data_IF_067213710590
#
_entry.id   IF_067213710590
#
_cell.length_a   1.000
_cell.length_b   1.000
_cell.length_c   1.000
_cell.angle_alpha   90.00
_cell.angle_beta   90.00
_cell.angle_gamma   90.00
#
_symmetry.space_group_name_H-M   'P 1'
#
loop_
_entity.id
_entity.type
_entity.pdbx_description
1 polymer ?
#
# COMPACT_ATOMS: atom_id res chain seq x y z
N UNK A 1 25.27 -60.76 72.49
CA UNK A 1 25.22 -60.14 71.26
C UNK A 1 25.01 -58.42 71.96
N UNK A 2 24.47 -58.37 72.82
CA UNK A 2 24.24 -56.75 73.36
C UNK A 2 25.42 -56.39 74.39
N UNK A 3 26.45 -57.22 74.78
CA UNK A 3 27.66 -56.73 75.71
C UNK A 3 28.97 -56.64 74.81
N UNK A 4 29.03 -57.58 73.51
CA UNK A 4 29.79 -57.03 72.61
C UNK A 4 29.53 -55.87 72.16
N UNK A 5 28.08 -55.36 71.51
CA UNK A 5 28.10 -54.07 70.92
C UNK A 5 28.27 -52.56 71.82
N UNK A 6 28.06 -52.95 73.58
CA UNK A 6 28.51 -51.83 74.73
C UNK A 6 30.15 -51.62 74.49
N UNK A 7 31.03 -53.08 74.20
CA UNK A 7 31.97 -53.06 74.79
C UNK A 7 32.76 -52.00 73.47
N UNK A 8 32.30 -52.69 71.93
CA UNK A 8 32.44 -51.69 70.81
C UNK A 8 32.40 -50.28 70.94
N UNK A 9 31.12 -49.95 71.63
CA UNK A 9 30.70 -48.17 71.78
C UNK A 9 31.84 -47.60 72.80
N UNK A 10 32.11 -48.65 73.46
CA UNK A 10 33.14 -48.14 75.03
C UNK A 10 34.83 -48.07 74.33
N UNK A 11 34.85 -48.83 73.21
CA UNK A 11 35.98 -48.56 72.66
C UNK A 11 36.60 -47.67 71.65
N UNK A 12 35.45 -47.15 70.93
CA UNK A 12 34.33 -46.16 69.78
C UNK A 12 35.28 -44.90 70.89
N UNK A 13 34.23 -44.84 71.83
CA UNK A 13 34.48 -43.37 72.91
C UNK A 13 35.81 -43.45 73.74
N UNK A 14 36.80 -44.09 73.19
CA UNK A 14 37.68 -44.01 73.84
C UNK A 14 39.08 -44.03 73.27
N UNK A 15 38.95 -44.23 71.85
CA UNK A 15 39.80 -44.47 70.99
C UNK A 15 40.13 -42.75 70.69
N UNK A 16 41.52 -42.17 70.49
CA UNK A 16 42.14 -41.11 70.56
C UNK A 16 42.05 -40.70 69.15
N UNK A 17 42.54 -41.63 68.29
CA UNK A 17 42.68 -41.75 66.91
C UNK A 17 40.90 -41.16 66.24
N UNK A 18 40.16 -40.83 66.97
CA UNK A 18 38.65 -40.71 66.48
C UNK A 18 38.70 -39.23 66.26
N UNK A 19 39.56 -38.35 66.62
CA UNK A 19 39.59 -36.86 66.11
C UNK A 19 39.40 -36.73 64.56
N UNK A 20 39.97 -37.61 63.46
CA UNK A 20 39.65 -37.86 62.02
C UNK A 20 38.04 -38.07 61.58
N UNK A 21 37.42 -39.07 62.93
CA UNK A 21 35.63 -39.25 62.46
C UNK A 21 35.25 -38.08 62.81
N UNK A 22 35.37 -37.30 64.39
CA UNK A 22 34.79 -36.45 64.28
C UNK A 22 34.36 -34.91 63.69
N UNK A 23 36.06 -34.76 62.97
CA UNK A 23 35.83 -33.80 61.96
C UNK A 23 35.81 -33.75 60.74
N UNK A 24 35.43 -35.07 60.40
CA UNK A 24 35.07 -35.65 58.89
C UNK A 24 33.15 -35.78 59.41
N UNK A 25 32.61 -35.89 60.78
CA UNK A 25 31.07 -35.75 60.61
C UNK A 25 31.17 -34.70 60.63
N UNK A 26 31.55 -33.66 61.34
CA UNK A 26 31.21 -32.31 61.41
C UNK A 26 31.56 -31.42 60.00
N UNK A 27 32.59 -31.91 59.47
CA UNK A 27 32.92 -31.84 57.70
C UNK A 27 31.65 -31.79 56.88
N UNK A 28 31.02 -33.42 56.96
CA UNK A 28 29.83 -33.35 55.98
C UNK A 28 28.52 -32.89 56.06
N UNK A 29 28.38 -32.24 57.31
CA UNK A 29 26.95 -31.27 57.50
C UNK A 29 26.75 -30.31 56.28
N UNK A 30 27.78 -29.05 56.67
CA UNK A 30 28.44 -28.17 56.00
C UNK A 30 28.46 -28.62 53.56
N UNK A 31 29.02 -29.68 53.59
CA UNK A 31 29.50 -30.51 52.65
C UNK A 31 28.14 -30.86 51.84
N UNK A 32 27.57 -31.38 52.50
CA UNK A 32 25.99 -31.98 52.00
C UNK A 32 24.74 -31.04 51.90
N UNK A 33 25.04 -29.81 52.95
CA UNK A 33 24.36 -28.42 52.82
C UNK A 33 24.33 -28.13 51.40
N UNK A 34 26.09 -27.61 51.12
CA UNK A 34 26.37 -27.31 49.71
C UNK A 34 25.78 -27.91 48.48
N UNK A 35 25.47 -28.70 48.47
CA UNK A 35 26.11 -30.19 47.05
C UNK A 35 24.41 -30.15 47.36
N UNK A 36 23.48 -30.06 48.04
CA UNK A 36 22.22 -29.91 48.32
C UNK A 36 21.35 -28.77 47.63
N UNK A 37 22.63 -27.58 48.01
CA UNK A 37 22.00 -26.39 47.79
C UNK A 37 21.73 -26.38 46.19
N UNK A 38 23.59 -27.17 45.60
CA UNK A 38 24.14 -26.97 44.27
C UNK A 38 22.86 -27.61 43.67
N UNK A 39 22.32 -28.87 43.97
CA UNK A 39 21.12 -29.13 43.37
C UNK A 39 20.06 -28.84 43.23
N UNK A 40 19.09 -28.17 43.79
CA UNK A 40 18.44 -27.42 44.28
C UNK A 40 18.33 -25.97 43.37
N UNK A 41 19.41 -25.60 42.99
CA UNK A 41 19.58 -24.19 41.89
C UNK A 41 19.68 -25.09 40.51
N UNK A 42 20.31 -26.07 40.86
CA UNK A 42 20.27 -26.73 39.14
C UNK A 42 18.80 -27.29 38.93
N UNK A 43 18.05 -27.40 39.91
CA UNK A 43 16.37 -28.29 39.37
C UNK A 43 15.75 -26.69 39.15
N UNK A 44 15.86 -25.55 39.46
CA UNK A 44 15.56 -24.17 39.49
C UNK A 44 15.93 -23.41 38.61
N UNK A 45 17.00 -23.58 37.77
CA UNK A 45 17.63 -23.75 36.90
C UNK A 45 16.72 -24.17 35.37
N UNK A 46 16.49 -25.43 35.43
CA UNK A 46 16.09 -26.59 34.47
C UNK A 46 14.60 -26.06 34.19
N UNK A 47 13.53 -25.68 35.71
CA UNK A 47 12.56 -25.53 35.28
C UNK A 47 12.37 -24.12 34.83
N UNK A 48 13.03 -23.26 35.22
CA UNK A 48 13.07 -21.70 34.77
C UNK A 48 13.73 -21.83 33.10
N UNK A 49 14.17 -22.45 32.74
CA UNK A 49 14.84 -22.80 31.11
C UNK A 49 13.42 -23.31 30.06
N UNK A 50 13.00 -24.59 31.11
CA UNK A 50 11.85 -25.14 30.46
C UNK A 50 10.47 -24.47 30.35
N UNK A 51 10.03 -22.98 31.17
CA UNK A 51 8.84 -22.05 31.21
C UNK A 51 9.27 -20.84 30.79
N UNK A 52 10.71 -20.67 30.66
CA UNK A 52 11.24 -19.72 29.12
C UNK A 52 10.96 -20.07 27.89
N UNK A 53 11.44 -21.41 27.95
CA UNK A 53 10.71 -22.33 26.43
C UNK A 53 9.61 -22.30 26.01
N UNK A 54 8.46 -22.58 27.16
CA UNK A 54 7.10 -22.55 26.70
C UNK A 54 6.28 -21.37 26.88
N UNK A 55 7.26 -20.11 27.47
CA UNK A 55 6.40 -19.27 27.33
C UNK A 55 6.89 -18.75 25.72
N UNK A 56 8.05 -18.73 25.44
CA UNK A 56 8.37 -18.25 23.91
C UNK A 56 7.51 -19.13 22.92
N UNK A 57 7.30 -20.45 23.11
CA UNK A 57 6.63 -21.35 22.56
C UNK A 57 4.82 -20.69 22.25
N UNK A 58 4.05 -20.40 23.45
CA UNK A 58 3.26 -19.74 23.37
C UNK A 58 2.99 -18.38 23.07
N UNK A 59 4.08 -17.44 23.18
CA UNK A 59 3.96 -15.91 22.58
C UNK A 59 3.81 -16.39 21.00
N UNK A 60 4.96 -17.05 19.86
CA UNK A 60 4.78 -17.44 18.52
C UNK A 60 3.34 -18.18 18.19
N UNK A 61 2.95 -19.14 19.16
CA UNK A 61 1.94 -19.60 18.56
C UNK A 61 0.66 -18.56 18.38
N UNK A 62 0.57 -18.24 19.86
CA UNK A 62 -0.65 -16.48 19.73
C UNK A 62 -0.43 -16.03 18.49
N UNK A 63 0.65 -15.08 18.22
CA UNK A 63 1.10 -14.55 16.84
C UNK A 63 0.40 -15.07 15.59
N UNK A 64 1.02 -16.11 15.89
CA UNK A 64 0.43 -17.58 14.56
C UNK A 64 -0.99 -17.69 13.82
N UNK A 65 -1.15 -18.02 15.04
CA UNK A 65 -2.70 -18.34 15.01
C UNK A 65 -3.71 -17.01 14.65
N UNK A 66 -3.09 -16.08 15.62
CA UNK A 66 -3.80 -14.39 15.21
C UNK A 66 -3.83 -14.47 13.56
N UNK A 67 -2.53 -14.13 12.87
CA UNK A 67 -1.92 -14.08 12.04
C UNK A 67 -3.02 -15.19 10.81
N UNK A 68 -2.86 -15.99 11.14
CA UNK A 68 -3.23 -16.91 10.19
C UNK A 68 -5.06 -16.87 9.75
N UNK A 69 -5.80 -16.05 11.29
CA UNK A 69 -6.88 -16.13 11.26
C UNK A 69 -8.07 -14.73 10.81
N UNK A 70 -6.56 -13.64 10.81
CA UNK A 70 -6.69 -12.41 10.26
C UNK A 70 -6.83 -12.62 8.64
N UNK A 71 -5.59 -13.28 7.88
CA UNK A 71 -5.78 -14.03 6.89
C UNK A 71 -6.99 -14.45 6.29
N UNK A 72 -7.53 -15.51 7.20
CA UNK A 72 -8.80 -16.27 6.90
C UNK A 72 -9.89 -15.10 6.71
N UNK A 73 -9.86 -13.91 7.20
CA UNK A 73 -10.71 -13.06 6.65
C UNK A 73 -11.70 -12.88 8.46
N UNK A 74 -10.80 -12.95 9.02
CA UNK A 74 -11.62 -13.04 10.91
C UNK A 74 -11.28 -11.77 11.77
N UNK A 75 -12.35 -11.37 11.93
CA UNK A 75 -12.30 -9.84 12.62
C UNK A 75 -11.05 -9.65 13.86
N UNK A 76 -9.92 -9.20 13.40
CA UNK A 76 -9.24 -8.53 14.35
C UNK A 76 -8.98 -8.68 15.74
N UNK A 77 -10.40 -8.29 16.66
CA UNK A 77 -10.69 -8.77 18.31
C UNK A 77 -10.54 -10.40 18.18
N UNK A 78 -11.58 -10.90 17.50
CA UNK A 78 -12.05 -12.39 17.77
C UNK A 78 -10.34 -13.03 17.54
N UNK A 79 -9.87 -12.89 16.39
CA UNK A 79 -8.29 -13.38 16.08
C UNK A 79 -7.30 -13.55 17.07
N UNK A 80 -7.45 -12.01 18.17
CA UNK A 80 -6.58 -11.97 19.05
C UNK A 80 -6.95 -13.10 20.45
N UNK A 81 -8.29 -12.89 20.42
CA UNK A 81 -8.58 -13.40 21.58
C UNK A 81 -8.33 -15.26 21.64
N UNK A 82 -8.60 -15.56 19.62
CA UNK A 82 -8.58 -17.41 19.59
C UNK A 82 -6.62 -17.62 19.68
N UNK A 83 -5.94 -16.15 19.28
CA UNK A 83 -4.62 -16.78 19.52
C UNK A 83 -4.23 -16.50 21.06
N UNK A 84 -4.76 -15.61 21.88
CA UNK A 84 -4.42 -15.85 23.29
C UNK A 84 -4.53 -17.00 23.73
N UNK A 85 -5.95 -17.77 23.36
CA UNK A 85 -6.20 -18.76 24.00
C UNK A 85 -5.44 -20.00 23.63
N UNK A 86 -5.17 -20.33 22.38
CA UNK A 86 -4.38 -21.06 21.93
C UNK A 86 -2.99 -20.69 22.03
N UNK A 87 -2.23 -19.68 22.50
CA UNK A 87 -0.91 -19.75 23.33
C UNK A 87 -0.75 -19.97 24.55
N UNK A 88 -2.19 -19.84 25.24
CA UNK A 88 -2.18 -20.28 26.57
C UNK A 88 -2.33 -21.76 26.51
N UNK A 89 -2.96 -22.34 25.84
CA UNK A 89 -2.91 -23.81 25.33
C UNK A 89 -1.68 -24.59 25.10
N UNK A 90 -0.74 -23.88 24.50
CA UNK A 90 1.04 -24.57 23.81
C UNK A 90 1.42 -24.07 24.92
N UNK A 91 1.38 -22.53 26.17
CA UNK A 91 2.34 -22.81 27.42
C UNK A 91 2.40 -24.16 28.29
N UNK A 92 0.93 -24.92 28.21
CA UNK A 92 0.12 -25.41 29.09
C UNK A 92 1.16 -26.80 28.88
N UNK A 93 1.07 -26.60 27.33
CA UNK A 93 1.50 -27.97 26.86
C UNK A 93 2.84 -28.35 26.79
N UNK A 94 3.84 -27.26 27.00
CA UNK A 94 5.25 -27.30 26.83
C UNK A 94 6.13 -26.72 28.38
N UNK A 95 5.42 -26.40 29.03
CA UNK A 95 5.74 -26.11 30.85
C UNK A 95 5.72 -27.68 31.10
N UNK A 96 4.88 -28.68 31.16
CA UNK A 96 4.97 -29.68 31.17
C UNK A 96 4.63 -29.82 32.73
N UNK A 97 5.49 -30.67 33.36
CA UNK A 97 5.97 -31.05 35.12
C UNK A 97 5.99 -29.27 35.67
N UNK A 98 6.34 -28.45 35.45
CA UNK A 98 6.51 -27.44 35.92
C UNK A 98 5.67 -26.65 35.49
N UNK A 99 4.66 -26.55 34.57
CA UNK A 99 2.93 -26.00 34.54
C UNK A 99 2.72 -25.76 35.77
N UNK A 100 2.65 -26.69 36.82
CA UNK A 100 1.56 -26.65 37.88
C UNK A 100 2.46 -25.36 38.90
N UNK A 101 3.57 -25.48 38.73
CA UNK A 101 4.41 -24.54 39.99
C UNK A 101 4.54 -22.99 39.27
N UNK A 102 3.82 -22.52 38.38
CA UNK A 102 3.31 -21.52 37.51
C UNK A 102 1.73 -21.41 38.20
N UNK A 103 1.74 -21.13 39.47
CA UNK A 103 0.67 -20.84 40.87
C UNK A 103 -0.84 -19.94 39.83
N UNK A 104 0.22 -19.33 38.54
CA UNK A 104 -1.13 -18.19 38.37
C UNK A 104 -0.81 -18.41 36.77
N UNK A 105 -1.77 -18.47 35.99
CA UNK A 105 -1.86 -18.55 34.13
C UNK A 105 -0.88 -17.50 33.78
N UNK A 106 0.02 -17.80 33.20
CA UNK A 106 0.82 -16.97 32.44
C UNK A 106 -0.01 -16.06 31.63
N UNK A 107 0.30 -14.64 31.74
CA UNK A 107 -0.68 -13.97 30.60
C UNK A 107 -0.01 -13.67 29.37
N UNK A 108 -0.54 -13.80 28.60
CA UNK A 108 -0.17 -14.06 27.32
C UNK A 108 -1.43 -12.66 26.33
N UNK A 109 -0.41 -11.78 25.70
CA UNK A 109 -1.15 -11.06 25.24
C UNK A 109 -1.03 -10.71 23.71
N UNK A 110 -1.97 -10.13 22.83
CA UNK A 110 -1.59 -9.72 21.46
C UNK A 110 -2.25 -8.73 21.33
N UNK A 111 -1.66 -7.73 20.33
CA UNK A 111 -1.72 -6.58 20.13
C UNK A 111 -1.41 -6.24 18.34
N UNK A 112 -2.45 -5.70 17.75
CA UNK A 112 -2.48 -5.78 16.19
C UNK A 112 -2.08 -3.81 16.27
N UNK A 113 -1.45 -3.82 15.52
CA UNK A 113 -0.82 -1.81 15.46
C UNK A 113 -0.41 -1.97 13.96
N UNK A 114 -1.12 -1.58 13.30
CA UNK A 114 -0.73 -1.52 11.86
C UNK A 114 -0.98 -2.75 10.72
N UNK A 115 0.62 -3.44 10.38
CA UNK A 115 0.85 -4.70 10.07
C UNK A 115 1.61 -5.33 10.95
N UNK A 116 1.76 -4.44 12.34
CA UNK A 116 2.42 -5.48 13.13
C UNK A 116 1.98 -6.37 14.05
N UNK A 117 2.18 -7.38 14.30
CA UNK A 117 1.38 -8.36 15.38
C UNK A 117 2.46 -8.20 16.50
N UNK A 118 1.94 -7.97 17.62
CA UNK A 118 3.00 -7.82 18.57
C UNK A 118 2.32 -8.80 19.57
N UNK A 119 2.97 -10.08 20.25
CA UNK A 119 2.67 -10.46 21.52
C UNK A 119 3.90 -10.71 22.51
N UNK A 120 3.47 -10.80 23.37
CA UNK A 120 3.97 -10.68 24.98
C UNK A 120 2.94 -11.57 25.89
N UNK A 121 4.10 -12.38 26.57
CA UNK A 121 4.23 -13.40 27.64
C UNK A 121 4.51 -13.01 28.93
N UNK A 122 3.90 -13.43 29.79
CA UNK A 122 4.83 -13.50 31.78
C UNK A 122 4.17 -14.87 32.20
N UNK A 123 5.37 -15.21 33.14
CA UNK A 123 5.04 -15.76 34.10
C UNK A 123 6.04 -15.65 35.51
N UNK A 124 4.98 -16.26 36.45
CA UNK A 124 5.41 -16.63 37.86
C UNK A 124 5.22 -18.03 38.22
N UNK A 125 6.50 -18.42 38.71
CA UNK A 125 6.47 -19.53 39.26
C UNK A 125 7.07 -19.65 40.53
N UNK A 126 6.67 -20.52 41.47
CA UNK A 126 7.54 -20.80 42.59
C UNK A 126 8.13 -22.37 42.43
N UNK A 127 9.37 -21.94 43.02
CA UNK A 127 10.32 -23.66 42.62
C UNK A 127 10.58 -23.83 44.32
N UNK A 128 9.71 -25.34 44.60
CA UNK A 128 10.14 -25.46 45.89
C UNK A 128 12.00 -26.35 46.58
N UNK A 129 12.37 -25.84 47.16
CA UNK A 129 13.67 -26.46 47.61
C UNK A 129 13.62 -27.71 48.41
N UNK A 130 14.46 -28.16 47.82
CA UNK A 130 14.47 -29.63 48.95
C UNK A 130 15.16 -29.78 50.18
N UNK A 131 16.62 -29.48 49.64
CA UNK A 131 17.85 -29.32 50.65
C UNK A 131 17.68 -27.74 50.74
N UNK A 132 17.22 -26.69 50.65
CA UNK A 132 16.91 -25.79 51.27
C UNK A 132 16.54 -25.20 52.64
N UNK A 133 15.12 -26.70 52.87
CA UNK A 133 14.75 -26.58 53.97
C UNK A 133 15.37 -26.97 55.37
N UNK A 134 16.78 -27.21 54.87
CA UNK A 134 17.65 -27.77 55.87
C UNK A 134 18.32 -25.53 56.39
N UNK A 135 18.07 -25.28 55.83
CA UNK A 135 18.35 -23.67 56.07
C UNK A 135 17.25 -22.74 56.24
N UNK A 136 15.77 -23.19 55.98
CA UNK A 136 14.39 -22.13 56.28
C UNK A 136 14.25 -21.60 55.19
N UNK A 137 14.89 -22.56 53.93
CA UNK A 137 14.29 -21.99 52.73
C UNK A 137 13.42 -22.84 52.02
N UNK A 138 12.21 -22.67 52.08
CA UNK A 138 10.89 -23.60 51.78
C UNK A 138 10.73 -23.49 49.48
N UNK A 139 11.50 -22.11 49.62
CA UNK A 139 10.92 -22.35 47.98
C UNK A 139 12.04 -20.88 47.48
N UNK A 140 11.72 -20.70 45.42
CA UNK A 140 12.14 -19.75 45.36
C UNK A 140 11.77 -18.92 43.78
N UNK A 141 11.32 -18.45 43.76
CA UNK A 141 10.68 -17.42 43.07
C UNK A 141 11.28 -16.99 41.89
N UNK A 142 10.78 -17.91 40.61
CA UNK A 142 11.23 -17.43 39.07
C UNK A 142 10.42 -16.46 38.51
N UNK A 143 10.77 -15.75 37.87
CA UNK A 143 10.04 -14.72 36.86
C UNK A 143 10.30 -15.10 35.33
N UNK A 144 9.34 -15.11 34.51
CA UNK A 144 10.13 -14.75 32.97
C UNK A 144 8.85 -13.96 31.80
N UNK A 145 9.63 -13.19 31.14
CA UNK A 145 9.04 -12.38 30.26
C UNK A 145 9.58 -12.62 28.47
N UNK A 146 8.62 -12.96 27.44
CA UNK A 146 8.49 -13.19 26.09
C UNK A 146 7.94 -11.57 25.85
N UNK A 147 8.70 -11.38 24.28
CA UNK A 147 8.03 -10.22 23.17
C UNK A 147 8.72 -11.09 22.01
N UNK A 148 7.36 -10.84 20.77
CA UNK A 148 7.78 -11.27 19.43
C UNK A 148 6.71 -10.34 18.59
N UNK A 149 7.35 -10.21 17.56
CA UNK A 149 6.61 -9.15 16.41
C UNK A 149 6.76 -9.62 15.38
N UNK A 150 5.43 -10.06 14.44
CA UNK A 150 5.48 -10.29 13.18
C UNK A 150 5.08 -9.43 12.44
N UNK A 151 5.75 -8.89 11.29
CA UNK A 151 4.74 -7.85 10.14
C UNK A 151 4.17 -8.58 9.07
N UNK A 152 2.99 -8.12 8.89
CA UNK A 152 2.18 -8.66 7.92
C UNK A 152 2.25 -8.34 7.13
N UNK A 153 1.76 -8.51 5.84
CA UNK A 153 1.86 -8.45 4.27
C UNK A 153 0.66 -7.38 4.18
N UNK A 154 0.99 -6.37 3.02
CA UNK A 154 -0.25 -5.06 2.88
C UNK A 154 -0.93 -5.71 1.67
N UNK A 155 -1.86 -5.97 1.72
CA UNK A 155 -2.62 -5.79 0.85
C UNK A 155 -3.38 -4.45 0.37
N UNK A 156 -2.97 -4.36 -1.33
CA UNK A 156 -3.45 -2.86 -1.14
C UNK A 156 -4.69 -2.80 -2.83
N UNK A 157 -5.53 -1.89 -2.84
CA UNK A 157 -6.56 -1.89 -4.25
C UNK A 157 -5.75 -0.17 -4.57
N UNK A 158 -5.39 -0.65 -6.07
CA UNK A 158 -5.38 1.32 -6.39
C UNK A 158 -6.19 1.38 -7.95
N UNK A 159 -6.87 2.30 -7.29
CA UNK A 159 -8.08 3.20 -8.50
C UNK A 159 -7.37 4.09 -9.38
N UNK A 160 -6.83 3.75 -10.53
CA UNK A 160 -5.71 4.75 -11.11
C UNK A 160 -7.13 5.47 -12.24
N UNK A 161 -7.61 6.44 -11.93
CA UNK A 161 -8.25 8.05 -12.65
C UNK A 161 -7.03 8.56 -13.55
N UNK A 162 -7.41 7.82 -14.95
CA UNK A 162 -6.81 8.93 -15.69
C UNK A 162 -7.04 10.17 -16.29
N UNK A 163 -7.19 11.55 -16.42
CA UNK A 163 -7.48 12.30 -18.19
C UNK A 163 -7.28 11.57 -18.81
N UNK A 164 -7.96 11.12 -20.24
CA UNK A 164 -8.22 11.45 -21.29
C UNK A 164 -8.73 12.24 -21.89
N UNK A 165 -9.46 13.58 -21.28
CA UNK A 165 -9.74 14.86 -22.00
C UNK A 165 -8.52 15.22 -23.49
N UNK A 166 -8.96 16.15 -24.07
CA UNK A 166 -8.24 16.73 -25.33
C UNK A 166 -6.93 17.33 -25.33
N UNK A 167 -6.94 17.92 -23.90
CA UNK A 167 -5.74 18.87 -23.28
C UNK A 167 -4.43 17.83 -22.84
N UNK A 168 -4.84 16.58 -22.99
CA UNK A 168 -4.12 15.36 -22.42
C UNK A 168 -3.30 15.01 -24.04
N UNK A 169 -4.09 15.17 -24.73
CA UNK A 169 -3.23 14.87 -26.38
C UNK A 169 -2.45 16.16 -26.60
N UNK A 170 -1.68 16.93 -25.69
CA UNK A 170 -0.19 17.84 -25.53
C UNK A 170 1.15 16.60 -25.94
N UNK A 171 1.43 17.05 -26.90
CA UNK A 171 2.64 16.50 -27.08
C UNK A 171 3.62 16.62 -25.67
N UNK A 172 4.48 15.65 -25.71
CA UNK A 172 5.16 15.04 -24.28
C UNK A 172 6.41 16.04 -23.90
N UNK A 173 6.38 16.72 -24.49
CA UNK A 173 7.78 17.80 -24.27
C UNK A 173 7.83 18.79 -25.28
N UNK A 174 8.57 19.80 -25.12
CA UNK A 174 8.43 21.75 -26.22
C UNK A 174 8.93 20.75 -27.30
N UNK A 175 10.16 20.30 -27.43
CA UNK A 175 10.65 19.86 -28.74
C UNK A 175 9.16 19.02 -29.37
N UNK A 176 8.47 18.06 -29.30
CA UNK A 176 7.80 17.56 -29.46
C UNK A 176 6.30 18.12 -30.12
N UNK A 177 5.92 19.36 -28.89
CA UNK A 177 4.97 20.37 -29.04
C UNK A 177 5.53 21.40 -30.52
N UNK A 178 6.43 21.67 -30.63
CA UNK A 178 6.77 22.47 -31.57
C UNK A 178 7.14 21.41 -33.01
N UNK A 179 7.24 20.19 -33.01
CA UNK A 179 7.36 19.51 -34.12
C UNK A 179 6.04 19.33 -35.23
N UNK A 180 4.75 19.10 -33.53
CA UNK A 180 3.67 18.86 -33.92
C UNK A 180 3.17 20.03 -34.98
N UNK A 181 3.07 21.39 -34.37
CA UNK A 181 2.56 22.68 -34.71
C UNK A 181 3.32 22.62 -36.21
N UNK A 182 4.41 22.06 -36.21
CA UNK A 182 4.95 22.60 -37.77
C UNK A 182 4.06 21.54 -38.84
N UNK A 183 3.62 20.42 -38.51
CA UNK A 183 2.92 19.64 -39.56
C UNK A 183 1.40 19.75 -39.31
N UNK A 184 0.94 20.42 -38.13
CA UNK A 184 -0.34 20.14 -38.04
C UNK A 184 -0.93 20.97 -38.37
N UNK A 185 -2.34 20.47 -39.72
CA UNK A 185 -2.98 21.36 -40.58
C UNK A 185 -4.35 22.11 -39.95
N UNK A 186 -4.67 21.62 -38.89
CA UNK A 186 -5.52 21.72 -37.89
C UNK A 186 -5.75 23.37 -37.11
N UNK A 187 -7.29 23.48 -37.25
CA UNK A 187 -7.06 25.22 -36.98
C UNK A 187 -6.18 26.00 -37.59
N UNK A 188 -5.39 26.29 -38.30
CA UNK A 188 -4.61 26.62 -39.46
C UNK A 188 -5.11 28.49 -39.20
N UNK A 189 -5.98 28.60 -39.09
CA UNK A 189 -6.66 29.87 -39.41
C UNK A 189 -6.45 30.87 -38.30
N UNK A 190 -6.75 30.21 -36.63
CA UNK A 190 -6.48 30.19 -35.71
C UNK A 190 -5.44 30.57 -35.07
N UNK A 191 -4.53 29.73 -35.81
CA UNK A 191 -2.94 29.15 -35.37
C UNK A 191 -2.16 29.65 -36.15
N UNK A 192 -1.70 30.42 -37.18
CA UNK A 192 -1.46 30.75 -38.29
C UNK A 192 0.36 29.72 -38.04
N UNK A 193 0.93 29.60 -36.75
CA UNK A 193 1.86 28.92 -36.21
C UNK A 193 2.54 27.78 -36.25
N UNK A 194 0.78 27.07 -36.72
CA UNK A 194 0.68 25.65 -35.94
C UNK A 194 -0.28 25.35 -34.81
N UNK A 195 -0.97 24.51 -34.98
CA UNK A 195 -1.52 23.63 -33.40
C UNK A 195 -0.41 22.72 -32.15
N UNK A 196 -0.29 23.35 -31.54
CA UNK A 196 0.41 22.28 -30.40
C UNK A 196 0.23 21.07 -30.18
N UNK A 197 -1.33 21.04 -30.02
CA UNK A 197 -2.74 19.85 -30.02
C UNK A 197 -3.13 18.93 -30.71
N UNK A 198 -2.41 17.69 -30.27
CA UNK A 198 -3.02 16.69 -31.23
C UNK A 198 -4.76 16.56 -30.92
N UNK A 199 -5.61 17.26 -31.13
CA UNK A 199 -6.96 16.78 -31.28
C UNK A 199 -7.25 15.48 -32.01
N UNK A 200 -7.83 14.79 -31.39
CA UNK A 200 -8.71 13.70 -31.68
C UNK A 200 -9.96 13.69 -32.53
N UNK A 201 -10.42 14.60 -32.81
CA UNK A 201 -11.92 14.76 -33.09
C UNK A 201 -12.42 14.49 -34.38
N UNK A 202 -13.28 13.34 -34.36
CA UNK A 202 -13.73 13.00 -35.65
C UNK A 202 -14.33 13.29 -37.11
N UNK A 203 -15.55 14.04 -36.30
CA UNK A 203 -15.91 15.36 -37.00
C UNK A 203 -15.85 17.01 -36.57
N UNK A 204 -15.05 17.74 -36.77
CA UNK A 204 -15.18 18.78 -36.02
C UNK A 204 -15.00 19.97 -36.98
N UNK A 205 -15.65 21.12 -36.57
CA UNK A 205 -15.95 22.72 -37.61
C UNK A 205 -14.73 22.81 -37.43
N UNK A 206 -13.93 23.39 -36.37
CA UNK A 206 -12.32 23.53 -36.83
C UNK A 206 -11.46 22.92 -37.61
N UNK A 207 -11.84 21.68 -37.90
CA UNK A 207 -11.45 20.65 -38.62
C UNK A 207 -11.40 20.68 -39.94
N UNK A 208 -12.57 21.35 -40.94
CA UNK A 208 -13.31 21.64 -42.10
C UNK A 208 -14.00 20.53 -42.10
N UNK A 209 -15.03 20.14 -40.79
CA UNK A 209 -15.95 19.45 -40.97
C UNK A 209 -15.26 18.00 -40.91
N UNK A 210 -13.90 17.56 -40.93
CA UNK A 210 -13.24 16.68 -41.35
C UNK A 210 -12.76 15.85 -40.23
N UNK A 211 -12.25 14.71 -39.91
CA UNK A 211 -11.49 14.04 -38.78
C UNK A 211 -10.20 14.86 -38.76
N UNK A 212 -10.00 15.29 -37.40
CA UNK A 212 -8.86 16.37 -37.00
C UNK A 212 -7.42 15.61 -37.31
N UNK A 213 -6.17 15.71 -38.09
CA UNK A 213 -5.35 15.46 -38.12
C UNK A 213 -4.30 15.65 -37.29
N UNK A 214 -4.02 16.40 -36.38
CA UNK A 214 -3.04 16.18 -35.35
C UNK A 214 -2.83 15.06 -34.72
N UNK A 215 -3.91 14.23 -33.98
CA UNK A 215 -3.76 13.11 -33.51
C UNK A 215 -2.83 11.89 -34.30
N UNK A 216 -3.58 11.72 -35.58
CA UNK A 216 -3.11 10.83 -36.54
C UNK A 216 -1.58 11.35 -36.95
N UNK A 217 -1.10 12.69 -36.61
CA UNK A 217 0.25 13.19 -37.61
C UNK A 217 1.33 12.09 -36.15
N UNK A 218 0.50 12.32 -35.03
CA UNK A 218 1.49 11.53 -33.83
C UNK A 218 1.85 10.35 -33.81
N UNK A 219 0.70 9.58 -34.71
CA UNK A 219 1.30 7.75 -34.92
C UNK A 219 2.07 7.63 -35.36
N UNK A 220 2.73 6.73 -35.35
CA UNK A 220 4.13 5.60 -36.17
C UNK A 220 2.80 5.70 -37.56
N UNK A 221 3.15 5.97 -39.23
CA UNK A 221 2.53 5.83 -40.04
C UNK A 221 1.06 6.15 -40.10
N UNK A 222 0.64 6.79 -39.06
CA UNK A 222 -0.79 6.92 -39.12
C UNK A 222 -1.87 6.01 -38.50
N UNK A 223 -0.91 5.06 -38.20
CA UNK A 223 -1.71 4.27 -37.54
C UNK A 223 -2.34 4.87 -35.98
N UNK A 224 -3.74 4.48 -35.75
CA UNK A 224 -4.10 5.17 -34.52
C UNK A 224 -4.07 4.32 -33.12
N UNK A 225 -4.21 2.92 -33.68
CA UNK A 225 -3.47 1.97 -32.51
C UNK A 225 -2.03 1.50 -31.92
N UNK A 226 -1.54 2.67 -32.75
CA UNK A 226 0.36 2.29 -32.85
C UNK A 226 0.43 3.69 -32.02
N UNK A 227 0.47 3.96 -29.81
CA UNK A 227 1.22 4.08 -29.40
C UNK A 227 2.50 5.33 -29.56
N UNK A 228 2.90 6.15 -29.70
CA UNK A 228 4.09 6.78 -29.37
C UNK A 228 4.93 6.74 -28.33
N UNK A 229 6.35 5.29 -28.44
CA UNK A 229 6.68 5.41 -26.94
C UNK A 229 8.15 6.30 -26.52
N UNK A 230 8.17 6.91 -27.88
CA UNK A 230 9.91 7.87 -27.99
C UNK A 230 9.82 9.28 -28.41
N UNK A 231 10.57 10.17 -27.58
CA UNK A 231 10.76 11.25 -28.19
C UNK A 231 11.45 11.39 -29.05
N UNK A 232 12.09 12.95 -29.65
CA UNK A 232 12.99 13.39 -30.18
C UNK A 232 13.00 13.45 -31.73
N UNK A 233 14.00 14.08 -32.27
CA UNK A 233 13.69 14.86 -33.95
C UNK A 233 13.63 13.54 -34.33
N UNK A 234 14.51 12.21 -33.94
CA UNK A 234 14.44 10.96 -35.35
C UNK A 234 13.40 10.30 -34.54
N UNK A 235 12.52 10.41 -33.76
CA UNK A 235 11.62 9.48 -33.29
C UNK A 235 10.64 8.98 -34.50
N UNK A 236 9.97 8.48 -35.25
CA UNK A 236 9.07 8.12 -36.21
C UNK A 236 7.87 8.32 -36.51
N UNK A 237 7.43 9.42 -34.72
CA UNK A 237 6.18 8.91 -33.96
C UNK A 237 6.61 10.72 -33.38
N UNK A 238 5.67 11.24 -32.85
CA UNK A 238 5.78 11.95 -31.73
C UNK A 238 4.30 12.09 -30.53
N UNK A 239 5.49 12.01 -29.64
CA UNK A 239 4.93 11.23 -27.94
C UNK A 239 4.06 12.12 -27.57
N UNK A 240 2.60 11.50 -27.14
CA UNK A 240 1.47 12.38 -26.46
C UNK A 240 1.86 12.41 -24.68
N UNK A 241 1.34 13.16 -24.25
CA UNK A 241 1.76 12.88 -22.98
C UNK A 241 0.43 11.76 -21.89
N UNK A 242 -0.23 11.65 -22.88
CA UNK A 242 -1.21 10.29 -22.79
C UNK A 242 -0.47 8.97 -23.15
N UNK A 243 -0.05 8.62 -24.46
CA UNK A 243 0.96 8.04 -24.81
C UNK A 243 1.85 7.72 -23.63
N UNK A 244 2.84 8.82 -22.89
CA UNK A 244 3.98 8.58 -21.61
C UNK A 244 3.39 7.95 -20.75
N UNK A 245 1.85 8.40 -20.27
CA UNK A 245 1.29 7.75 -19.18
C UNK A 245 0.64 6.34 -19.30
N UNK A 246 0.38 6.01 -20.38
CA UNK A 246 0.14 4.65 -20.89
C UNK A 246 1.26 3.46 -21.07
N UNK A 247 2.14 4.10 -21.32
CA UNK A 247 3.68 3.50 -21.01
C UNK A 247 4.03 3.32 -19.49
N UNK A 248 4.22 4.28 -18.89
CA UNK A 248 4.34 4.38 -17.22
C UNK A 248 3.63 3.63 -16.67
N UNK A 249 1.94 3.41 -16.92
CA UNK A 249 1.21 2.66 -16.36
C UNK A 249 1.65 1.20 -16.24
N UNK A 250 1.89 0.66 -17.91
CA UNK A 250 2.51 -0.75 -17.96
C UNK A 250 3.60 -0.95 -16.93
N UNK A 251 4.90 -0.12 -17.23
CA UNK A 251 5.60 -0.81 -16.25
C UNK A 251 5.33 -0.18 -14.69
N UNK A 252 4.65 0.28 -14.12
CA UNK A 252 4.10 0.49 -12.87
C UNK A 252 3.11 -0.88 -12.52
N UNK A 253 2.30 -1.77 -13.45
CA UNK A 253 1.60 -3.03 -13.27
C UNK A 253 3.30 -4.01 -13.42
N UNK A 254 4.18 -3.61 -14.36
CA UNK A 254 5.36 -4.69 -14.50
C UNK A 254 5.70 -4.79 -12.97
N UNK A 255 5.89 -3.48 -12.47
CA UNK A 255 6.64 -3.61 -10.69
C UNK A 255 5.70 -3.66 -9.86
N UNK A 256 4.51 -3.71 -9.85
CA UNK A 256 3.97 -4.39 -8.73
C UNK A 256 3.71 -5.89 -8.90
N UNK A 257 3.81 -6.55 -9.92
CA UNK A 257 3.78 -7.62 -10.54
C UNK A 257 5.10 -8.45 -9.50
N UNK A 258 6.07 -7.77 -10.22
CA UNK A 258 7.61 -8.15 -9.85
C UNK A 258 7.50 -8.08 -8.19
N UNK A 259 7.22 -7.14 -7.05
CA UNK A 259 7.22 -7.35 -5.79
C UNK A 259 6.29 -7.86 -5.01
N UNK A 260 5.00 -8.31 -5.94
CA UNK A 260 4.29 -9.12 -5.12
C UNK A 260 4.84 -10.87 -5.41
N UNK A 261 5.35 -11.06 -6.45
CA UNK A 261 6.14 -12.13 -6.57
C UNK A 261 7.61 -12.09 -5.60
N UNK A 262 8.02 -11.28 -5.57
CA UNK A 262 9.40 -11.26 -4.66
C UNK A 262 8.90 -11.57 -2.94
N UNK A 263 7.74 -10.59 -2.57
CA UNK A 263 7.31 -11.35 -1.07
C UNK A 263 6.32 -12.32 -1.39
N UNK A 264 6.20 -13.51 -2.50
CA UNK A 264 5.56 -14.50 -2.56
C UNK A 264 4.14 -14.13 -1.74
N UNK A 265 3.36 -13.14 -2.31
CA UNK A 265 1.88 -13.43 -1.60
C UNK A 265 0.82 -13.18 -2.33
N UNK A 266 -0.18 -14.23 -2.43
CA UNK A 266 -1.09 -13.55 -3.96
C UNK A 266 -1.91 -12.77 -3.56
N UNK A 267 -2.53 -11.73 -4.66
CA UNK A 267 -3.31 -10.75 -4.59
C UNK A 267 -2.84 -9.62 -3.72
N UNK A 268 -1.95 -9.55 -3.71
CA UNK A 268 -1.02 -8.41 -2.86
C UNK A 268 -1.54 -6.88 -3.45
N UNK A 269 -1.93 -7.08 -4.62
CA UNK A 269 -2.01 -5.72 -5.42
C UNK A 269 -3.07 -6.11 -6.11
N UNK A 270 -3.90 -4.85 -6.39
CA UNK A 270 -5.19 -5.11 -7.38
C UNK A 270 -5.91 -3.88 -7.92
N UNK A 271 -5.64 -3.85 -9.19
CA UNK A 271 -5.54 -2.44 -9.83
C UNK A 271 -6.26 -2.47 -10.61
N UNK A 272 -7.32 -1.46 -10.38
CA UNK A 272 -8.01 -0.68 -12.12
C UNK A 272 -8.10 0.40 -12.34
N UNK A 273 -8.54 0.45 -13.16
CA UNK A 273 -8.20 1.95 -14.36
C UNK A 273 -9.62 2.69 -14.87
N UNK A 274 -9.81 4.00 -15.11
CA UNK A 274 -10.92 4.52 -14.56
C UNK A 274 -10.68 5.73 -15.39
N UNK A 275 -10.77 5.60 -16.77
CA UNK A 275 -10.05 7.00 -17.62
C UNK A 275 -11.65 7.75 -17.17
N UNK A 276 -11.84 8.91 -17.71
CA UNK A 276 -12.75 10.11 -17.82
C UNK A 276 -12.44 11.60 -18.58
N UNK A 277 -13.22 11.89 -19.06
CA UNK A 277 -13.49 13.65 -19.80
C UNK A 277 -14.70 13.99 -18.53
N UNK A 278 -15.76 13.86 -19.61
CA UNK A 278 -17.03 14.34 -18.52
C UNK A 278 -17.53 13.83 -17.59
N UNK A 279 -17.30 12.00 -17.59
CA UNK A 279 -17.63 11.27 -16.48
C UNK A 279 -16.77 10.07 -16.63
N UNK A 280 -17.24 9.41 -15.46
CA UNK A 280 -16.05 8.49 -15.62
C UNK A 280 -16.46 7.62 -15.79
N UNK A 281 -15.54 6.18 -17.03
CA UNK A 281 -15.81 5.20 -17.18
C UNK A 281 -15.69 3.82 -16.21
N UNK A 282 -16.46 4.15 -15.59
CA UNK A 282 -16.59 3.48 -13.97
C UNK A 282 -16.16 1.67 -14.51
N UNK A 283 -16.38 1.22 -15.56
CA UNK A 283 -16.35 -0.29 -16.08
C UNK A 283 -15.10 -0.55 -17.16
N UNK A 284 -14.38 0.77 -17.71
CA UNK A 284 -12.98 0.52 -18.48
C UNK A 284 -12.09 -0.70 -18.22
N UNK A 285 -11.99 -0.96 -16.58
CA UNK A 285 -10.98 -1.49 -15.88
C UNK A 285 -11.35 -1.74 -14.77
N UNK A 286 -12.20 -2.46 -14.39
CA UNK A 286 -12.73 -3.05 -12.80
C UNK A 286 -11.46 -3.44 -11.91
N UNK A 287 -11.15 -3.67 -10.90
CA UNK A 287 -9.97 -3.90 -9.79
C UNK A 287 -10.01 -5.31 -10.14
N UNK A 288 -8.27 -5.55 -10.87
CA UNK A 288 -8.54 -6.82 -10.61
C UNK A 288 -6.90 -7.34 -10.66
N UNK A 289 -6.55 -8.27 -9.77
CA UNK A 289 -5.39 -9.27 -10.03
C UNK A 289 -4.47 -9.52 -11.12
N UNK A 290 -4.69 -9.65 -12.01
CA UNK A 290 -4.33 -9.88 -13.45
C UNK A 290 -3.70 -8.89 -13.89
N UNK A 291 -2.26 -8.47 -13.49
CA UNK A 291 -1.60 -7.28 -13.73
C UNK A 291 -0.70 -7.09 -14.77
N UNK A 292 -0.69 -8.66 -15.28
CA UNK A 292 0.08 -8.88 -16.38
C UNK A 292 -0.92 -9.16 -17.62
N UNK A 293 -2.01 -9.33 -17.28
CA UNK A 293 -2.71 -9.52 -18.56
C UNK A 293 -3.69 -8.29 -18.56
N UNK A 294 -5.04 -8.56 -18.50
CA UNK A 294 -5.72 -7.88 -18.23
C UNK A 294 -6.07 -6.58 -18.35
N UNK A 295 -5.04 -6.27 -17.21
CA UNK A 295 -4.58 -4.93 -16.84
C UNK A 295 -3.91 -4.13 -17.71
N UNK A 296 -2.83 -4.80 -17.81
CA UNK A 296 -1.57 -3.85 -18.96
C UNK A 296 -2.44 -3.99 -20.19
N UNK A 297 -3.00 -4.87 -20.73
CA UNK A 297 -3.72 -4.38 -22.38
C UNK A 297 -4.66 -3.68 -21.84
N UNK A 298 -5.63 -3.04 -20.82
CA UNK A 298 -6.31 -1.91 -20.82
C UNK A 298 -5.50 -1.01 -21.04
N UNK A 299 -3.72 -0.69 -19.74
CA UNK A 299 -2.87 0.22 -19.88
C UNK A 299 -2.21 0.60 -21.15
N UNK A 300 -2.06 0.31 -21.59
CA UNK A 300 -1.99 -0.08 -23.34
C UNK A 300 -2.94 0.44 -24.33
N UNK A 301 -3.75 0.94 -24.01
CA UNK A 301 -5.13 0.93 -24.97
C UNK A 301 -5.43 2.00 -24.15
N UNK A 302 -5.28 3.03 -23.22
CA UNK A 302 -5.84 4.43 -22.29
C UNK A 302 -5.40 5.28 -23.68
N UNK A 303 -4.08 5.20 -24.68
CA UNK A 303 -4.05 6.25 -25.36
C UNK A 303 -4.69 6.28 -26.52
N UNK A 304 -5.30 5.74 -26.78
CA UNK A 304 -6.75 5.68 -27.68
C UNK A 304 -7.98 6.34 -27.29
N UNK A 305 -8.18 6.22 -26.06
CA UNK A 305 -9.20 7.26 -25.73
C UNK A 305 -9.26 8.64 -25.67
N UNK A 306 -8.56 8.83 -25.93
CA UNK A 306 -7.83 10.41 -26.16
C UNK A 306 -9.73 11.08 -26.64
N UNK A 307 -10.10 12.32 -26.11
CA UNK A 307 -11.03 12.71 -26.52
C UNK A 307 -11.89 12.56 -28.08
N UNK A 308 -12.41 12.39 -28.39
CA UNK A 308 -13.12 12.34 -30.30
C UNK A 308 -13.74 13.42 -30.36
N UNK A 309 -14.25 14.38 -29.90
CA UNK A 309 -15.21 15.07 -30.28
C UNK A 309 -16.50 15.10 -30.52
N UNK A 310 -17.16 13.93 -30.47
CA UNK A 310 -18.17 13.27 -30.13
C UNK A 310 -18.66 12.53 -28.66
N UNK A 311 -19.80 12.84 -28.14
CA UNK A 311 -20.46 12.41 -26.99
C UNK A 311 -21.49 11.30 -27.83
N UNK A 312 -21.43 10.77 -29.27
CA UNK A 312 -22.46 9.14 -29.04
C UNK A 312 -21.05 8.12 -29.61
N UNK A 313 -22.16 7.09 -29.89
CA UNK A 313 -21.22 5.89 -29.82
C UNK A 313 -20.58 5.43 -28.17
N UNK A 314 -19.55 4.70 -28.39
CA UNK A 314 -18.68 4.37 -27.53
C UNK A 314 -18.29 5.64 -26.35
N UNK A 315 -18.57 6.88 -26.86
CA UNK A 315 -18.72 7.96 -25.79
C UNK A 315 -20.01 8.80 -25.86
N UNK A 316 -21.02 7.94 -25.60
CA UNK A 316 -22.29 8.55 -25.56
C UNK A 316 -22.73 9.12 -24.23
N UNK A 317 -23.18 10.47 -24.44
CA UNK A 317 -23.79 11.16 -23.35
C UNK A 317 -25.14 10.87 -22.60
N UNK A 318 -24.79 9.52 -21.87
CA UNK A 318 -26.13 8.97 -21.15
C UNK A 318 -25.82 9.06 -19.41
N UNK A 319 -24.76 9.78 -19.52
CA UNK A 319 -24.56 9.37 -17.65
C UNK A 319 -23.38 8.12 -17.48
N UNK A 320 -23.33 7.38 -18.54
CA UNK A 320 -22.15 6.29 -17.83
C UNK A 320 -21.33 5.95 -18.87
N UNK A 321 -20.83 6.59 -19.90
CA UNK A 321 -19.56 6.51 -20.87
C UNK A 321 -19.00 8.28 -20.92
N UNK A 322 -18.00 8.42 -21.04
CA UNK A 322 -17.14 9.41 -20.56
C UNK A 322 -17.38 10.60 -21.40
N UNK A 323 -18.38 10.43 -22.25
CA UNK A 323 -18.51 11.82 -22.96
C UNK A 323 -17.87 12.24 -23.85
N UNK A 324 -17.76 13.67 -24.27
CA UNK A 324 -16.88 14.53 -24.70
C UNK A 324 -16.69 15.98 -24.37
N UNK A 325 -15.89 16.66 -24.72
CA UNK A 325 -15.49 18.50 -24.01
C UNK A 325 -14.50 18.87 -23.21
N UNK A 326 -15.13 19.36 -22.32
CA UNK A 326 -13.92 19.45 -21.41
C UNK A 326 -13.88 18.57 -20.19
N UNK A 327 -13.06 18.95 -19.39
CA UNK A 327 -12.46 17.85 -18.47
C UNK A 327 -12.96 18.08 -16.91
N UNK A 328 -14.12 17.17 -16.76
CA UNK A 328 -14.65 17.39 -15.29
C UNK A 328 -14.56 16.69 -14.52
N UNK A 329 -12.85 16.77 -14.04
CA UNK A 329 -12.46 16.39 -12.73
C UNK A 329 -13.29 15.98 -11.50
N UNK A 330 -14.57 17.19 -11.20
CA UNK A 330 -15.53 16.90 -9.95
C UNK A 330 -16.23 15.84 -10.15
N UNK A 331 -17.03 15.63 -11.27
CA UNK A 331 -17.69 14.54 -11.51
C UNK A 331 -17.03 13.33 -11.66
N UNK A 332 -15.87 13.13 -12.11
CA UNK A 332 -15.18 11.91 -11.99
C UNK A 332 -14.77 11.03 -10.29
N UNK A 333 -14.51 12.13 -9.74
CA UNK A 333 -14.42 12.13 -8.51
C UNK A 333 -15.45 11.82 -7.17
N UNK A 334 -16.57 12.89 -7.48
CA UNK A 334 -18.38 12.08 -7.10
C UNK A 334 -18.21 10.48 -7.80
N UNK A 335 -18.30 9.80 -8.92
CA UNK A 335 -18.32 8.90 -9.46
C UNK A 335 -17.28 7.86 -9.14
N UNK A 336 -16.08 7.98 -8.79
CA UNK A 336 -15.00 6.83 -8.39
C UNK A 336 -15.29 6.49 -6.85
N UNK A 337 -16.10 7.88 -5.86
CA UNK A 337 -16.87 7.34 -4.61
C UNK A 337 -17.49 6.49 -4.28
N UNK A 338 -18.31 6.22 -5.35
CA UNK A 338 -19.10 5.18 -5.46
C UNK A 338 -18.82 3.98 -5.89
N UNK A 339 -17.28 4.04 -6.44
CA UNK A 339 -16.45 2.42 -6.76
C UNK A 339 -15.51 1.86 -5.56
N UNK A 340 -15.61 3.24 -4.69
CA UNK A 340 -14.82 2.31 -3.29
C UNK A 340 -15.45 2.34 -2.10
N UNK A 341 -14.68 1.09 -1.56
CA UNK A 341 -15.46 0.29 -0.43
C UNK A 341 -16.12 1.19 0.65
N UNK A 342 -17.22 1.16 0.84
CA UNK A 342 -17.75 1.76 1.86
C UNK A 342 -17.18 2.18 3.41
N UNK A 343 -16.66 1.38 3.90
CA UNK A 343 -15.14 1.41 4.91
C UNK A 343 -13.75 1.37 4.37
N UNK A 344 -12.45 1.63 4.78
CA UNK A 344 -11.01 1.21 4.37
C UNK A 344 -10.95 0.06 5.22
N UNK A 345 -10.27 -1.41 4.30
CA UNK A 345 -9.82 -2.00 4.95
C UNK A 345 -8.42 -1.95 5.99
N UNK A 346 -7.98 -3.09 6.42
CA UNK A 346 -6.88 -2.76 7.24
C UNK A 346 -6.03 -3.16 6.66
N UNK A 347 -5.58 -3.61 5.26
CA UNK A 347 -4.68 -4.04 5.09
C UNK A 347 -4.35 -5.17 5.40
N UNK A 348 -4.88 -6.33 5.91
CA UNK A 348 -4.12 -7.26 6.65
C UNK A 348 -4.38 -8.43 5.54
N UNK A 349 -5.31 -8.61 5.01
CA UNK A 349 -5.79 -9.74 3.89
C UNK A 349 -6.50 -9.22 2.68
N UNK A 350 -6.55 -10.39 1.97
CA UNK A 350 -7.24 -10.15 0.06
C UNK A 350 -8.50 -9.78 0.52
N UNK A 351 -9.15 -9.84 1.62
CA UNK A 351 -10.60 -9.63 1.99
C UNK A 351 -10.93 -8.14 2.34
N UNK A 352 -10.02 -7.58 2.78
CA UNK A 352 -9.18 -6.26 3.76
C UNK A 352 -8.69 -5.75 2.81
N UNK A 353 -8.81 -5.23 1.64
CA UNK A 353 -7.50 -4.12 0.76
C UNK A 353 -7.24 -2.53 1.89
N UNK A 354 -5.87 -2.23 1.30
CA UNK A 354 -6.49 -0.92 1.55
C UNK A 354 -6.46 0.14 0.22
N UNK A 355 -7.44 0.63 0.28
CA UNK A 355 -7.59 1.89 -1.04
C UNK A 355 -7.10 2.84 -1.20
N UNK A 356 -6.40 3.05 -2.36
CA UNK A 356 -5.53 3.93 -2.87
C UNK A 356 -5.82 4.71 -4.37
N UNK A 357 -6.45 6.32 -4.29
CA UNK A 357 -7.22 6.40 -5.77
C UNK A 357 -5.64 7.45 -6.19
N UNK A 358 -5.35 6.87 -7.45
CA UNK A 358 -4.51 7.95 -8.01
C UNK A 358 -4.87 8.60 -9.23
N UNK A 359 -4.77 10.16 -9.20
CA UNK A 359 -5.49 10.62 -10.00
C UNK A 359 -4.22 11.13 -10.85
N UNK A 360 -4.43 10.99 -12.24
CA UNK A 360 -3.09 11.41 -13.47
C UNK A 360 -3.81 12.20 -14.05
N UNK A 361 -3.79 13.33 -14.07
CA UNK A 361 -4.53 14.69 -14.53
C UNK A 361 -3.09 16.08 -15.08
N UNK A 362 -3.68 16.66 -15.80
CA UNK A 362 -3.38 18.04 -15.87
C UNK A 362 -4.27 18.99 -15.47
N UNK A 363 -5.10 18.96 -14.69
CA UNK A 363 -5.52 19.72 -13.50
C UNK A 363 -6.38 20.83 -13.80
N UNK A 364 -6.73 21.17 -15.19
CA UNK A 364 -7.62 21.87 -15.65
C UNK A 364 -8.82 21.62 -15.86
N UNK A 365 -9.68 22.28 -14.93
CA UNK A 365 -11.50 21.46 -14.91
C UNK A 365 -11.31 22.32 -15.68
N UNK A 366 -12.87 22.09 -16.60
CA UNK A 366 -14.02 22.41 -17.40
C UNK A 366 -15.46 21.58 -17.92
N UNK A 367 -16.03 22.61 -17.28
CA UNK A 367 -17.36 22.27 -17.65
C UNK A 367 -17.94 22.21 -18.74
N UNK A 368 -17.46 22.06 -19.98
CA UNK A 368 -18.22 22.30 -21.19
C UNK A 368 -18.56 20.92 -21.43
N UNK A 369 -19.82 20.81 -22.29
CA UNK A 369 -20.25 19.27 -22.95
C UNK A 369 -20.25 19.69 -24.44
N UNK A 370 -19.63 18.84 -25.24
CA UNK A 370 -19.94 17.89 -26.21
C UNK A 370 -21.30 17.13 -26.23
N UNK A 371 -22.23 17.56 -27.12
CA UNK A 371 -23.35 16.49 -27.36
C UNK A 371 -23.33 15.64 -28.40
N UNK A 372 -22.66 16.53 -29.73
CA UNK A 372 -22.74 15.63 -30.73
C UNK A 372 -21.35 16.33 -31.66
N UNK A 373 -20.75 15.54 -32.91
CA UNK A 373 -19.98 15.85 -33.61
C UNK A 373 -19.93 17.04 -34.32
N UNK A 374 -21.45 17.21 -34.41
CA UNK A 374 -21.57 18.89 -35.39
C UNK A 374 -21.35 19.99 -34.53
N UNK A 375 -20.63 19.91 -32.65
CA UNK A 375 -20.74 21.00 -32.74
C UNK A 375 -21.33 21.86 -32.02
N UNK A 376 -22.54 21.07 -31.37
CA UNK A 376 -23.47 21.43 -29.64
C UNK A 376 -22.68 21.64 -28.59
N UNK A 377 -22.60 22.34 -28.32
CA UNK A 377 -21.89 23.05 -26.87
C UNK A 377 -22.78 23.42 -25.70
N UNK A 378 -23.06 22.85 -24.44
CA UNK A 378 -22.96 23.58 -23.30
C UNK A 378 -22.11 23.85 -22.49
N UNK A 379 -22.64 24.66 -21.30
CA UNK A 379 -21.19 25.04 -20.32
C UNK A 379 -20.64 26.04 -20.38
N UNK A 380 -19.61 26.13 -19.46
CA UNK A 380 -18.43 27.01 -19.46
C UNK A 380 -17.40 26.50 -20.15
N UNK A 381 -16.35 26.96 -21.43
CA UNK A 381 -15.11 26.87 -21.87
C UNK A 381 -14.10 27.65 -21.07
N UNK A 382 -14.63 28.13 -19.82
CA UNK A 382 -13.49 28.77 -19.51
C UNK A 382 -13.10 27.95 -18.05
N UNK A 383 -11.88 27.40 -18.48
CA UNK A 383 -11.13 26.37 -17.51
C UNK A 383 -10.72 26.90 -16.28
N UNK A 384 -11.09 26.33 -15.28
CA UNK A 384 -10.99 26.19 -13.83
C UNK A 384 -10.46 25.37 -13.31
N UNK A 385 -10.29 25.57 -11.76
CA UNK A 385 -9.47 24.40 -10.78
C UNK A 385 -10.74 23.55 -10.39
N UNK A 386 -10.44 22.29 -9.97
CA UNK A 386 -10.88 21.64 -9.07
C UNK A 386 -11.72 22.28 -8.02
N UNK A 387 -12.59 21.41 -7.49
CA UNK A 387 -13.27 22.17 -6.32
C UNK A 387 -12.77 21.01 -5.14
N UNK A 388 -11.96 21.41 -3.72
CA UNK A 388 -11.67 20.70 -2.83
C UNK A 388 -12.94 20.05 -2.07
N UNK A 389 -14.06 20.34 -2.04
CA UNK A 389 -15.13 19.60 -1.50
C UNK A 389 -15.09 17.95 -2.03
N UNK A 390 -14.75 17.73 -2.99
CA UNK A 390 -14.74 16.86 -3.96
C UNK A 390 -13.47 15.47 -3.13
N UNK A 391 -12.00 16.03 -3.04
CA UNK A 391 -11.47 15.23 -2.21
C UNK A 391 -11.24 15.01 -0.87
N UNK A 392 -12.27 15.68 -0.15
CA UNK A 392 -12.49 15.84 1.40
C UNK A 392 -13.23 14.45 0.94
N UNK A 393 -14.11 14.44 0.49
CA UNK A 393 -15.37 13.22 0.51
C UNK A 393 -14.84 12.14 0.35
N UNK A 394 -13.76 12.31 -1.14
CA UNK A 394 -12.90 10.97 -1.55
C UNK A 394 -12.27 10.64 -0.28
N UNK A 395 -11.58 11.37 0.27
CA UNK A 395 -10.55 10.84 0.96
C UNK A 395 -11.39 10.17 2.77
N UNK A 396 -12.02 10.34 2.71
CA UNK A 396 -12.79 9.60 3.71
C UNK A 396 -12.95 8.06 3.32
N UNK A 397 -12.51 7.45 2.02
CA UNK A 397 -12.93 6.11 1.65
C UNK A 397 -11.71 5.56 1.29
N UNK A 398 -10.64 6.18 0.56
CA UNK A 398 -9.39 6.58 0.35
C UNK A 398 -7.84 7.22 0.66
N UNK A 399 -6.90 6.59 0.36
CA UNK A 399 -6.05 7.29 0.27
C UNK A 399 -5.40 8.16 -1.21
N UNK A 400 -5.89 9.77 -1.33
CA UNK A 400 -6.06 10.26 -2.45
C UNK A 400 -4.56 10.26 -2.98
N UNK A 401 -4.04 10.13 -3.97
CA UNK A 401 -2.51 10.54 -4.32
C UNK A 401 -2.68 11.49 -5.58
N UNK A 402 -2.04 12.13 -6.17
CA UNK A 402 -2.20 12.89 -7.40
C UNK A 402 -0.91 13.02 -8.01
N UNK A 403 -0.96 12.91 -9.61
CA UNK A 403 0.12 12.98 -10.22
C UNK A 403 0.23 13.81 -11.12
N UNK A 404 0.10 15.35 -10.91
CA UNK A 404 0.14 16.54 -11.67
C UNK A 404 0.98 16.36 -13.03
N UNK A 405 0.39 16.75 -14.48
CA UNK A 405 0.97 16.46 -15.48
C UNK A 405 0.95 17.79 -15.94
N UNK A 406 2.13 18.93 -15.84
CA UNK A 406 1.10 20.65 -15.91
C UNK A 406 0.71 20.71 -17.30
N UNK A 407 -0.51 21.32 -17.55
CA UNK A 407 -1.00 21.96 -18.66
C UNK A 407 -0.02 23.03 -19.14
N UNK A 408 -0.20 22.39 -20.64
CA UNK A 408 0.60 23.41 -21.30
C UNK A 408 0.17 25.04 -21.48
N UNK A 409 1.11 25.50 -21.65
CA UNK A 409 0.56 26.96 -21.85
C UNK A 409 0.48 27.72 -23.10
N UNK A 410 -0.36 27.83 -23.48
CA UNK A 410 -0.40 28.05 -25.56
C UNK A 410 0.06 29.59 -25.01
N UNK A 411 0.90 29.20 -26.52
CA UNK A 411 1.89 30.21 -26.68
C UNK A 411 1.75 31.51 -27.49
N UNK A 412 0.71 31.24 -28.21
CA UNK A 412 -0.18 32.30 -29.15
C UNK A 412 -2.03 32.50 -29.00
N UNK A 413 -2.38 32.49 -27.51
CA UNK A 413 -3.43 32.89 -27.42
C UNK A 413 -4.23 33.60 -28.42
N UNK A 414 -5.55 33.19 -28.49
CA UNK A 414 -6.71 33.61 -29.17
C UNK A 414 -7.63 34.45 -28.49
N UNK A 415 -7.54 35.84 -28.59
CA UNK A 415 -9.03 36.45 -27.90
C UNK A 415 -10.18 36.10 -28.26
N UNK A 416 -10.22 36.03 -29.35
CA UNK A 416 -11.60 35.56 -30.28
C UNK A 416 -11.48 34.24 -30.51
N UNK A 417 -10.52 33.26 -30.02
CA UNK A 417 -10.96 31.90 -30.34
C UNK A 417 -12.68 31.54 -29.41
N UNK A 418 -13.14 31.11 -29.22
CA UNK A 418 -14.42 30.39 -28.11
C UNK A 418 -14.91 31.40 -27.55
N UNK A 419 -14.70 32.75 -27.29
CA UNK A 419 -14.64 33.65 -25.91
C UNK A 419 -13.77 33.85 -25.41
N UNK A 420 -12.67 33.93 -25.66
CA UNK A 420 -11.08 33.67 -25.02
C UNK A 420 -10.77 32.52 -24.00
N UNK A 421 -11.21 31.54 -24.52
CA UNK A 421 -10.58 30.20 -23.90
C UNK A 421 -9.24 29.95 -23.84
N UNK A 422 -8.40 30.23 -24.76
CA UNK A 422 -6.92 30.31 -24.37
C UNK A 422 -6.46 31.37 -23.47
N UNK A 423 -6.96 32.48 -23.04
CA UNK A 423 -6.78 33.55 -22.15
C UNK A 423 -7.25 32.98 -20.67
N UNK A 424 -8.50 32.17 -20.95
CA UNK A 424 -9.28 31.83 -19.43
C UNK A 424 -8.05 30.68 -19.01
N UNK A 425 -7.57 29.41 -20.01
CA UNK A 425 -6.55 28.44 -20.11
C UNK A 425 -5.55 29.05 -19.34
N UNK A 426 -4.86 29.91 -19.84
CA UNK A 426 -3.59 30.34 -19.47
C UNK A 426 -3.58 30.61 -17.95
N UNK A 427 -4.69 31.87 -17.96
CA UNK A 427 -4.92 32.76 -16.52
C UNK A 427 -5.24 31.52 -15.53
N UNK A 428 -4.91 30.45 -15.73
CA UNK A 428 -6.30 29.02 -14.37
C UNK A 428 -4.66 28.64 -14.01
N UNK A 429 -3.42 28.01 -15.11
CA UNK A 429 -2.03 27.60 -14.79
C UNK A 429 -1.79 27.93 -13.50
N UNK A 430 -1.64 28.88 -13.17
CA UNK A 430 -0.80 29.46 -11.28
C UNK A 430 -1.54 28.52 -10.22
N UNK A 431 -3.26 28.20 -10.65
CA UNK A 431 -4.17 28.04 -9.67
C UNK A 431 -3.91 26.64 -9.40
N UNK A 432 -3.41 25.77 -10.61
CA UNK A 432 -4.14 24.15 -10.83
C UNK A 432 -2.85 23.41 -9.33
N UNK A 433 -1.83 23.56 -9.66
CA UNK A 433 -1.01 23.37 -8.96
C UNK A 433 -1.24 23.42 -6.95
N UNK A 434 -1.31 24.77 -7.15
CA UNK A 434 -2.15 25.07 -5.79
C UNK A 434 -3.37 23.98 -5.53
N UNK A 435 -4.48 24.16 -6.00
CA UNK A 435 -5.34 23.71 -5.74
C UNK A 435 -5.23 21.82 -6.05
N UNK A 436 -4.56 21.35 -6.64
CA UNK A 436 -4.40 19.72 -7.05
C UNK A 436 -3.50 19.51 -5.22
N UNK A 437 -2.96 20.17 -4.95
CA UNK A 437 -1.66 19.94 -4.11
C UNK A 437 -2.93 19.66 -2.63
N UNK A 438 -4.10 21.04 -2.51
CA UNK A 438 -4.76 20.60 -1.73
C UNK A 438 -5.96 19.62 -1.22
N UNK A 439 -6.03 19.20 -2.53
CA UNK A 439 -6.53 18.14 -2.72
C UNK A 439 -6.51 16.76 -2.36
N UNK A 440 -4.59 16.49 -2.44
CA UNK A 440 -4.08 14.80 -2.13
C UNK A 440 -4.33 15.44 -0.76
N UNK A 441 -3.77 13.68 -0.70
CA UNK A 441 -3.70 13.37 0.63
C UNK A 441 -2.37 13.86 1.05
N UNK A 442 -1.91 14.83 2.56
CA UNK A 442 -0.92 14.89 2.79
C UNK A 442 0.26 14.07 2.36
N UNK A 443 1.30 15.00 1.49
CA UNK A 443 2.97 13.89 0.96
C UNK A 443 2.66 12.91 -0.40
N UNK A 444 1.13 13.07 -0.21
CA UNK A 444 0.71 12.62 -1.91
C UNK A 444 0.51 13.23 -2.89
N UNK A 445 0.97 14.34 -3.20
CA UNK A 445 0.99 15.40 -4.70
C UNK A 445 2.49 15.18 -4.95
N UNK A 446 2.70 14.73 -6.31
CA UNK A 446 3.32 14.47 -6.95
C UNK A 446 3.40 15.45 -8.65
N UNK A 447 4.18 15.66 -9.28
CA UNK A 447 4.71 16.83 -10.84
C UNK A 447 5.22 16.31 -11.53
N UNK A 448 4.96 15.73 -13.10
CA UNK A 448 6.02 15.24 -13.76
C UNK A 448 5.74 16.02 -15.29
N UNK A 449 6.59 16.01 -15.67
CA UNK A 449 6.56 16.86 -17.55
C UNK A 449 6.74 16.00 -18.43
N UNK A 450 8.20 15.17 -17.93
CA UNK A 450 8.56 14.33 -19.43
C UNK A 450 8.13 12.78 -19.37
N UNK A 451 8.21 12.77 -19.95
CA UNK A 451 7.62 10.86 -20.04
C UNK A 451 8.89 10.17 -19.20
N UNK A 452 10.00 10.55 -18.54
CA UNK A 452 10.73 10.03 -17.61
C UNK A 452 10.36 9.88 -16.51
N UNK A 453 9.79 11.42 -16.07
CA UNK A 453 9.64 11.83 -14.76
C UNK A 453 7.88 11.04 -14.86
N UNK A 454 7.47 11.30 -15.52
CA UNK A 454 6.42 10.18 -15.56
C UNK A 454 5.74 9.04 -15.00
N UNK A 455 6.69 8.31 -15.66
CA UNK A 455 7.66 7.24 -15.05
C UNK A 455 8.06 6.94 -14.30
N UNK A 456 8.90 7.63 -13.89
CA UNK A 456 9.68 7.84 -11.99
C UNK A 456 8.56 7.92 -10.75
N UNK A 457 7.50 9.11 -11.72
CA UNK A 457 6.61 9.52 -10.56
C UNK A 457 5.53 8.47 -10.21
N UNK A 458 4.99 7.37 -10.89
CA UNK A 458 4.08 6.78 -10.99
C UNK A 458 4.72 5.32 -10.18
N UNK A 459 5.72 5.22 -10.08
CA UNK A 459 6.87 4.41 -9.31
C UNK A 459 6.85 4.72 -8.14
N UNK A 460 7.40 5.69 -7.82
CA UNK A 460 7.36 6.67 -6.63
C UNK A 460 6.04 6.30 -5.75
N UNK A 461 5.14 6.73 -6.71
CA UNK A 461 3.57 7.21 -5.62
C UNK A 461 3.36 5.07 -5.28
N UNK A 462 3.66 4.33 -6.68
CA UNK A 462 3.20 2.61 -5.80
C UNK A 462 4.09 2.82 -4.44
N UNK A 463 5.73 3.03 -4.68
CA UNK A 463 6.78 2.61 -3.73
C UNK A 463 6.27 3.18 -2.54
N UNK A 464 5.42 4.65 -2.41
CA UNK A 464 5.31 5.22 -1.04
C UNK A 464 4.02 4.55 -0.91
N UNK A 465 2.82 4.04 -1.41
CA UNK A 465 1.72 3.52 -1.21
C UNK A 465 2.40 2.43 -0.63
N UNK A 466 3.17 1.51 -0.74
CA UNK A 466 3.82 0.37 -0.12
C UNK A 466 5.00 1.31 1.28
N UNK A 467 4.81 2.14 1.51
CA UNK A 467 5.76 2.72 2.83
C UNK A 467 4.44 3.71 3.85
N UNK A 468 4.04 4.05 3.26
CA UNK A 468 2.55 5.18 3.93
C UNK A 468 1.73 3.97 4.93
N UNK A 469 1.98 2.70 4.72
CA UNK A 469 1.68 1.68 5.41
C UNK A 469 2.66 1.03 6.43
N UNK A 470 3.03 0.91 7.30
CA UNK A 470 4.54 1.30 8.65
C UNK A 470 5.39 0.53 7.64
N UNK A 471 6.55 0.26 7.23
CA UNK A 471 7.73 -0.21 7.50
C UNK A 471 8.47 0.89 8.63
N UNK A 472 9.13 -0.30 9.86
CA UNK A 472 10.09 0.03 10.28
C UNK A 472 11.11 0.46 9.48
N UNK A 473 12.12 1.91 9.75
CA UNK A 473 13.06 1.97 9.45
C UNK A 473 14.05 1.39 10.89
N UNK A 474 14.69 0.94 10.57
CA UNK A 474 15.84 0.17 11.49
C UNK A 474 16.09 1.28 12.79
#
# INVERSE_FOLDING_TARGET
MLKSFAALLRQFRRNDSGNVFILTALAILPLVGLVGLAMDYSSGLTARSQLDGALDAAVISAIATTTAEIQNGVAANTAIADGQAQGLKDFKSNAGKYGILAGQTPAVTVAVDNQNINGSGSYQATIPLNFGKLFNLGSYNVNGSARSTLKMPQYLDFYVMVDVSASMGAAATTGEQARLAKKNPDQKAEYPTGCTLACHFTTYKACDGKMCQGFILTRANGDIASICKTTGANSPCIQLRLDAIGVAMTNLLQEAKKVSVANAISNEFRIGIYPFIVHMNGNYQPISNDLTGVVTNKANGIPSLLDTGDSTGVNAWDGTHMGSGGTNINNALNEMYSKLPTTQGTGLSASSTKPFVFLITDGAQDNQIMYNSAGSWSGSNHATTLTPSYCTTLKTRATLAILYVPYVKITNPNPNFAGDEDGYANKNIPNIAPSLKSCATPGQYYTAETPEGINAALLQMFANALQIAPRLTN
#
